data_IF_936266302095
#
_entry.id   IF_936266302095
#
_cell.length_a   1.000
_cell.length_b   1.000
_cell.length_c   1.000
_cell.angle_alpha   90.00
_cell.angle_beta   90.00
_cell.angle_gamma   90.00
#
_symmetry.space_group_name_H-M   'P 1'
#
loop_
_entity.id
_entity.type
_entity.pdbx_description
1 polymer ?
#
# COMPACT_ATOMS: atom_id res chain seq x y z
N UNK A 1 -41.19 -29.06 -27.75
CA UNK A 1 -41.17 -28.72 -26.18
C UNK A 1 -40.09 -29.01 -25.04
N UNK A 2 -39.25 -29.59 -25.14
CA UNK A 2 -38.24 -29.44 -24.37
C UNK A 2 -37.63 -28.52 -24.36
N UNK A 3 -37.35 -27.52 -24.84
CA UNK A 3 -36.10 -26.52 -24.92
C UNK A 3 -36.68 -25.46 -23.75
N UNK A 4 -37.96 -24.93 -23.19
CA UNK A 4 -37.95 -24.37 -22.27
C UNK A 4 -37.25 -25.00 -20.99
N UNK A 5 -37.78 -26.31 -20.52
CA UNK A 5 -37.37 -26.55 -19.50
C UNK A 5 -35.59 -26.44 -19.74
N UNK A 6 -35.23 -26.84 -20.18
CA UNK A 6 -33.70 -26.98 -20.48
C UNK A 6 -32.96 -25.72 -19.81
N UNK A 7 -33.96 -24.05 -20.53
CA UNK A 7 -33.17 -23.20 -20.08
C UNK A 7 -33.24 -22.60 -18.75
N UNK A 8 -34.88 -22.92 -18.49
CA UNK A 8 -34.97 -22.59 -17.33
C UNK A 8 -34.60 -23.26 -15.81
N UNK A 9 -33.91 -24.58 -16.26
CA UNK A 9 -32.80 -25.50 -15.78
C UNK A 9 -31.44 -24.64 -15.33
N UNK A 10 -30.82 -24.29 -16.62
CA UNK A 10 -29.83 -23.37 -17.01
C UNK A 10 -29.41 -22.41 -16.08
N UNK A 11 -30.76 -21.73 -16.14
CA UNK A 11 -31.32 -20.57 -15.72
C UNK A 11 -30.83 -20.27 -13.98
N UNK A 12 -31.44 -21.77 -13.11
CA UNK A 12 -31.66 -21.85 -12.29
C UNK A 12 -30.16 -22.17 -11.45
N UNK A 13 -29.44 -22.75 -12.45
CA UNK A 13 -28.04 -23.43 -11.79
C UNK A 13 -26.74 -22.19 -11.94
N UNK A 14 -27.25 -20.94 -13.28
CA UNK A 14 -26.89 -19.92 -12.83
C UNK A 14 -26.58 -19.13 -11.64
N UNK A 15 -28.31 -18.88 -11.25
CA UNK A 15 -28.90 -18.52 -10.43
C UNK A 15 -27.93 -18.98 -8.84
N UNK A 16 -27.68 -20.17 -8.77
CA UNK A 16 -27.54 -20.62 -7.71
C UNK A 16 -25.81 -20.42 -7.65
N UNK A 17 -24.80 -20.83 -8.68
CA UNK A 17 -23.43 -20.50 -8.81
C UNK A 17 -22.84 -19.12 -8.17
N UNK A 18 -24.08 -17.74 -8.83
CA UNK A 18 -24.15 -16.36 -8.90
C UNK A 18 -24.12 -16.07 -6.94
N UNK A 19 -24.85 -16.86 -6.77
CA UNK A 19 -24.84 -16.91 -4.48
C UNK A 19 -24.01 -17.66 -3.94
N UNK A 20 -23.53 -18.42 -4.33
CA UNK A 20 -22.63 -19.46 -4.16
C UNK A 20 -21.18 -18.33 -4.14
N UNK A 21 -20.84 -17.50 -5.22
CA UNK A 21 -20.04 -17.04 -5.33
C UNK A 21 -20.29 -15.15 -4.36
N UNK A 22 -21.10 -15.27 -4.25
CA UNK A 22 -21.60 -13.76 -3.54
C UNK A 22 -21.05 -14.20 -2.32
N UNK A 23 -21.64 -15.33 -1.61
CA UNK A 23 -21.21 -15.89 -0.30
C UNK A 23 -19.67 -16.07 0.31
N UNK A 24 -18.96 -16.59 -0.98
CA UNK A 24 -17.44 -16.31 -1.09
C UNK A 24 -16.98 -15.74 -0.61
N UNK A 25 -17.04 -14.03 -1.47
CA UNK A 25 -16.53 -13.02 -1.49
C UNK A 25 -17.16 -12.64 0.26
N UNK A 26 -17.95 -12.21 0.58
CA UNK A 26 -18.38 -12.31 1.54
C UNK A 26 -17.44 -12.84 2.88
N UNK A 27 -17.45 -13.88 3.22
CA UNK A 27 -16.52 -14.53 4.03
C UNK A 27 -15.06 -14.10 3.76
N UNK A 28 -14.43 -13.78 2.65
CA UNK A 28 -12.86 -13.82 2.41
C UNK A 28 -12.81 -12.35 2.89
N UNK A 29 -13.94 -11.32 3.01
CA UNK A 29 -14.23 -9.83 3.05
C UNK A 29 -14.12 -10.00 4.47
N UNK A 30 -15.01 -10.52 5.40
CA UNK A 30 -14.88 -10.90 6.64
C UNK A 30 -14.01 -11.44 7.44
N UNK A 31 -12.91 -12.67 6.56
CA UNK A 31 -11.18 -12.95 7.30
C UNK A 31 -10.66 -11.76 7.02
N UNK A 32 -10.36 -10.95 6.00
CA UNK A 32 -9.55 -10.02 6.05
C UNK A 32 -9.39 -9.12 6.91
N UNK A 33 -10.96 -8.66 7.57
CA UNK A 33 -11.84 -7.72 7.89
C UNK A 33 -10.96 -8.31 9.95
N UNK A 34 -11.19 -9.19 9.92
CA UNK A 34 -10.81 -10.26 11.17
C UNK A 34 -9.41 -10.12 11.43
N UNK A 35 -9.07 -10.43 10.38
CA UNK A 35 -7.27 -10.24 10.42
C UNK A 35 -6.88 -9.05 9.87
N UNK A 36 -7.34 -7.95 9.58
CA UNK A 36 -6.75 -6.41 10.10
C UNK A 36 -6.93 -5.98 11.77
N UNK A 37 -8.27 -6.49 11.87
CA UNK A 37 -8.66 -6.20 13.61
C UNK A 37 -7.72 -6.53 14.28
N UNK A 38 -7.38 -7.93 14.35
CA UNK A 38 -6.06 -8.83 15.15
C UNK A 38 -4.93 -8.27 15.56
N UNK A 39 -4.42 -7.80 14.16
CA UNK A 39 -3.29 -7.18 14.18
C UNK A 39 -3.02 -5.66 14.31
N UNK A 40 -4.32 -5.15 14.34
CA UNK A 40 -3.95 -3.91 14.84
C UNK A 40 -4.21 -4.18 16.47
N UNK A 41 -4.87 -4.74 17.02
CA UNK A 41 -5.19 -4.84 18.67
C UNK A 41 -3.33 -5.40 19.18
N UNK A 42 -2.87 -6.06 18.11
CA UNK A 42 -1.40 -6.46 18.67
C UNK A 42 -0.20 -5.08 18.52
N UNK A 43 -0.68 -4.00 17.32
CA UNK A 43 0.25 -2.65 17.55
C UNK A 43 0.02 -2.10 18.64
N UNK A 44 -1.38 -2.20 18.67
CA UNK A 44 -1.87 -1.10 19.99
C UNK A 44 -1.26 -1.46 21.21
N UNK A 45 -1.35 -2.82 21.29
CA UNK A 45 -0.99 -4.01 23.06
C UNK A 45 0.80 -3.48 22.92
N UNK A 46 1.22 -3.30 21.81
CA UNK A 46 2.78 -2.99 21.81
C UNK A 46 2.90 -1.35 22.24
N UNK A 47 2.30 -0.67 22.52
CA UNK A 47 2.84 0.97 23.03
C UNK A 47 2.90 1.96 21.37
N UNK A 48 2.85 1.27 20.36
CA UNK A 48 3.53 1.69 19.22
C UNK A 48 2.24 2.71 18.72
N UNK A 49 2.86 4.35 18.32
CA UNK A 49 1.30 5.17 17.96
C UNK A 49 0.89 4.55 16.33
N UNK A 50 -0.15 4.47 16.40
CA UNK A 50 -1.17 3.83 14.87
C UNK A 50 0.32 4.96 13.75
N UNK A 51 0.69 4.28 12.84
CA UNK A 51 1.50 5.76 11.55
C UNK A 51 0.34 5.92 11.37
N UNK A 52 0.71 7.42 11.14
CA UNK A 52 -0.07 8.42 9.87
C UNK A 52 -0.78 7.86 8.85
N UNK A 53 -1.96 7.91 8.57
CA UNK A 53 -2.75 7.52 7.51
C UNK A 53 -1.92 8.48 5.91
N UNK A 54 -1.63 7.77 5.44
CA UNK A 54 -0.87 7.87 3.82
C UNK A 54 -2.66 8.63 3.31
N UNK A 55 -2.30 9.58 3.09
CA UNK A 55 -3.65 10.73 2.14
C UNK A 55 -3.26 10.74 0.78
N UNK A 56 -2.05 10.61 0.32
CA UNK A 56 -1.33 11.00 -1.28
C UNK A 56 -1.58 12.30 -1.59
N UNK A 57 -1.76 13.47 -0.37
CA UNK A 57 -1.26 14.81 -0.66
C UNK A 57 -0.25 15.33 -1.04
N UNK A 58 -0.22 16.72 -1.82
CA UNK A 58 1.04 17.46 -2.32
C UNK A 58 1.93 17.01 -0.89
N UNK A 59 1.53 17.71 0.12
CA UNK A 59 2.16 17.95 1.53
C UNK A 59 2.49 17.04 1.92
N UNK A 60 2.18 15.90 1.58
CA UNK A 60 2.79 14.08 2.55
C UNK A 60 4.17 13.89 1.61
N UNK A 61 4.88 13.90 1.94
CA UNK A 61 6.43 13.09 1.36
C UNK A 61 6.20 11.56 1.28
N UNK A 62 5.57 11.02 -0.13
CA UNK A 62 5.83 9.31 0.40
C UNK A 62 6.85 8.68 0.58
N UNK A 63 7.91 9.23 0.39
CA UNK A 63 9.25 8.37 0.74
C UNK A 63 9.25 8.36 2.28
N UNK A 64 9.28 9.21 3.05
CA UNK A 64 9.45 9.49 4.96
C UNK A 64 8.30 9.19 5.24
N UNK A 65 6.81 9.03 4.54
CA UNK A 65 5.67 7.96 5.01
C UNK A 65 6.36 6.70 4.86
N UNK A 66 6.73 6.32 3.89
CA UNK A 66 7.37 4.59 4.16
C UNK A 66 8.60 4.44 4.58
N UNK A 67 9.53 5.36 5.13
CA UNK A 67 10.10 5.00 6.37
C UNK A 67 9.88 5.03 7.27
N UNK A 68 8.70 5.65 7.94
CA UNK A 68 8.06 5.48 9.17
C UNK A 68 7.19 4.05 9.43
N UNK A 69 6.81 4.03 7.94
CA UNK A 69 5.88 2.85 8.06
C UNK A 69 6.65 1.34 8.40
N UNK A 70 7.56 1.47 7.25
CA UNK A 70 8.68 0.25 7.21
C UNK A 70 9.36 0.06 8.78
N UNK A 71 9.86 0.97 9.50
CA UNK A 71 10.29 1.51 10.57
C UNK A 71 9.26 0.54 11.89
N UNK A 72 7.90 0.83 11.60
CA UNK A 72 7.05 -0.22 12.33
C UNK A 72 6.78 -1.12 12.06
N UNK A 73 6.87 -1.96 10.69
CA UNK A 73 6.42 -3.19 10.51
C UNK A 73 7.94 -3.40 11.13
N UNK A 74 8.98 -3.44 11.02
CA UNK A 74 10.20 -3.78 11.84
C UNK A 74 10.15 -4.05 12.86
N UNK A 75 9.20 -2.75 14.17
CA UNK A 75 9.32 -3.04 15.48
C UNK A 75 8.60 -3.76 15.46
N UNK A 76 7.18 -4.40 15.46
CA UNK A 76 6.14 -4.70 15.38
C UNK A 76 6.49 -6.30 14.80
N UNK A 77 8.05 -6.52 14.50
CA UNK A 77 7.93 -7.71 14.08
C UNK A 77 7.17 -8.35 12.51
N UNK A 78 6.08 -7.58 11.74
CA UNK A 78 5.28 -8.10 10.99
C UNK A 78 6.59 -8.66 9.71
N UNK A 79 6.64 -9.38 9.18
CA UNK A 79 7.42 -10.42 8.10
C UNK A 79 6.73 -9.26 6.90
N UNK A 80 8.21 -9.64 5.83
CA UNK A 80 7.76 -8.84 4.70
C UNK A 80 6.37 -9.16 3.94
N UNK A 81 6.55 -10.60 3.78
CA UNK A 81 5.08 -11.50 3.17
C UNK A 81 4.17 -10.83 3.22
N UNK A 82 3.82 -10.31 4.91
CA UNK A 82 2.44 -9.62 4.93
C UNK A 82 2.42 -8.31 5.47
N UNK A 83 3.34 -7.30 4.83
CA UNK A 83 3.17 -6.20 4.85
C UNK A 83 2.54 -5.29 4.17
N UNK A 84 2.80 -5.85 2.87
CA UNK A 84 1.57 -5.07 1.79
C UNK A 84 0.36 -5.59 2.21
N UNK A 85 0.04 -6.47 2.75
CA UNK A 85 -1.68 -6.95 2.70
C UNK A 85 -2.26 -5.81 3.89
N UNK A 86 -1.22 -5.52 4.97
CA UNK A 86 -1.36 -4.90 5.94
C UNK A 86 -1.80 -3.16 5.79
N UNK A 87 -0.54 -2.76 4.36
CA UNK A 87 -0.58 -1.52 3.92
C UNK A 87 -1.81 -0.54 3.65
N UNK A 88 -3.08 -1.31 3.50
CA UNK A 88 -4.34 -0.78 2.78
C UNK A 88 -5.09 -0.09 4.20
N UNK A 89 -4.54 -0.53 4.99
CA UNK A 89 -4.79 0.01 6.62
C UNK A 89 -4.63 1.30 7.05
N UNK A 90 -3.50 1.75 6.49
CA UNK A 90 -2.94 3.25 6.92
C UNK A 90 -3.05 4.07 5.63
N UNK A 91 -3.75 3.12 4.66
CA UNK A 91 -4.14 4.41 3.51
C UNK A 91 -5.17 5.16 3.54
N UNK A 92 -5.74 6.23 3.07
CA UNK A 92 -7.36 7.08 3.10
C UNK A 92 -8.26 6.44 2.38
N UNK A 93 -9.20 7.00 1.83
CA UNK A 93 -10.26 5.96 1.51
C UNK A 93 -10.06 6.14 -0.04
N UNK A 94 -9.21 7.33 -0.55
CA UNK A 94 -8.97 8.03 -2.13
C UNK A 94 -7.63 6.95 -2.20
N UNK A 95 -6.70 7.10 -1.20
CA UNK A 95 -5.38 5.82 -2.25
C UNK A 95 -5.86 4.26 -1.55
N UNK A 96 -6.97 4.27 -0.97
CA UNK A 96 -7.60 2.77 -1.16
C UNK A 96 -8.01 2.58 -2.56
N UNK A 97 -9.09 3.72 -3.23
CA UNK A 97 -9.39 3.31 -4.30
C UNK A 97 -8.31 3.56 -5.50
N UNK A 98 -7.39 3.77 -5.54
CA UNK A 98 -5.80 4.15 -6.30
C UNK A 98 -5.29 2.62 -5.90
N UNK A 99 -5.47 1.65 -4.91
CA UNK A 99 -4.49 0.52 -4.37
C UNK A 99 -5.26 -0.31 -5.08
N UNK A 100 -6.90 -0.31 -5.03
CA UNK A 100 -7.59 -1.93 -6.01
C UNK A 100 -7.41 -1.44 -6.98
N UNK A 101 -7.15 -0.11 -7.67
CA UNK A 101 -7.57 -0.14 -9.21
C UNK A 101 -6.65 -0.40 -10.03
N UNK A 102 -5.13 -0.39 -9.82
CA UNK A 102 -3.47 -0.88 -10.05
C UNK A 102 -3.48 -2.62 -10.55
N UNK A 103 -3.53 -3.16 -11.47
CA UNK A 103 -2.60 -4.22 -10.94
C UNK A 103 -1.26 -3.75 -10.45
N UNK A 104 -0.80 -3.82 -9.35
CA UNK A 104 0.19 -3.93 -8.42
C UNK A 104 0.82 -4.88 -8.65
N UNK A 105 2.70 -4.97 -8.83
CA UNK A 105 3.26 -6.14 -8.70
C UNK A 105 2.98 -6.44 -7.00
N UNK A 106 3.06 -7.99 -7.04
CA UNK A 106 2.97 -8.85 -6.11
C UNK A 106 3.82 -8.45 -4.60
N UNK A 107 4.85 -7.92 -5.59
CA UNK A 107 6.29 -8.08 -4.35
C UNK A 107 6.39 -6.42 -3.82
N UNK A 108 6.50 -6.75 -2.34
CA UNK A 108 6.67 -5.42 -1.52
C UNK A 108 7.62 -4.27 -1.88
N UNK A 109 8.52 -4.56 -2.55
CA UNK A 109 9.79 -3.34 -2.76
C UNK A 109 8.93 -2.55 -4.48
N UNK A 110 8.58 -3.66 -4.71
CA UNK A 110 8.34 -2.85 -6.40
C UNK A 110 6.99 -1.99 -5.97
N UNK A 111 6.07 -2.74 -5.23
CA UNK A 111 4.89 -1.98 -4.67
C UNK A 111 5.30 -0.64 -4.10
N UNK A 112 5.86 -0.39 -3.31
CA UNK A 112 6.32 0.75 -2.69
C UNK A 112 7.06 1.87 -3.62
N UNK A 113 8.13 1.39 -4.77
CA UNK A 113 8.93 1.64 -5.79
C UNK A 113 7.84 2.72 -6.44
N UNK A 114 6.42 2.16 -6.93
CA UNK A 114 5.25 2.46 -7.55
C UNK A 114 4.38 3.56 -6.91
N UNK A 115 4.26 3.32 -5.50
CA UNK A 115 3.51 4.05 -4.03
C UNK A 115 4.38 5.60 -5.06
N UNK A 116 5.74 5.29 -4.35
CA UNK A 116 6.17 6.35 -4.45
C UNK A 116 6.43 7.16 -5.51
N UNK A 117 6.54 6.53 -6.91
CA UNK A 117 6.56 7.28 -8.11
C UNK A 117 4.82 8.23 -8.18
N UNK A 118 4.33 7.00 -8.18
CA UNK A 118 2.39 7.56 -7.98
C UNK A 118 2.41 8.89 -7.59
N UNK A 119 2.61 8.99 -6.23
CA UNK A 119 2.21 9.92 -4.95
C UNK A 119 3.60 11.15 -5.13
N UNK A 120 4.79 11.44 -5.56
CA UNK A 120 5.33 12.09 -5.84
C UNK A 120 4.96 13.34 -6.20
N UNK A 121 4.68 14.58 -5.69
CA UNK A 121 4.39 15.82 -6.79
C UNK A 121 5.17 15.89 -7.27
N UNK A 122 4.53 16.82 -8.94
CA UNK A 122 5.97 17.51 -9.70
C UNK A 122 6.60 18.51 -9.37
N UNK A 123 6.09 19.14 -8.02
CA UNK A 123 6.93 20.19 -7.42
C UNK A 123 8.21 19.40 -6.21
N UNK A 124 7.44 18.54 -5.59
CA UNK A 124 8.50 17.78 -5.41
C UNK A 124 9.83 16.98 -6.05
N UNK A 125 9.52 16.29 -7.36
CA UNK A 125 10.50 15.73 -8.18
C UNK A 125 10.90 16.97 -8.93
N UNK A 126 10.57 18.39 -8.92
CA UNK A 126 11.02 19.77 -9.17
C UNK A 126 12.44 19.79 -7.92
N UNK A 127 11.81 20.06 -6.81
CA UNK A 127 12.48 20.27 -5.62
C UNK A 127 13.79 18.94 -5.24
N UNK A 128 13.58 17.94 -5.50
CA UNK A 128 14.47 17.11 -5.70
C UNK A 128 14.88 17.33 -7.00
N UNK A 129 14.97 17.57 -8.16
CA UNK A 129 15.97 17.43 -8.80
C UNK A 129 16.73 19.30 -9.09
N UNK A 130 16.32 20.03 -8.60
CA UNK A 130 16.74 21.21 -8.23
C UNK A 130 17.58 21.13 -7.26
N UNK A 131 17.61 19.95 -5.77
CA UNK A 131 18.91 20.13 -4.93
C UNK A 131 19.97 19.58 -5.53
N UNK A 132 19.18 18.15 -6.56
CA UNK A 132 20.46 17.50 -7.00
C UNK A 132 21.71 18.13 -8.06
N UNK A 133 20.82 18.81 -8.96
CA UNK A 133 21.75 19.85 -9.52
C UNK A 133 22.45 20.77 -8.87
N UNK A 134 21.81 21.29 -7.86
CA UNK A 134 22.41 22.36 -6.84
C UNK A 134 23.54 21.53 -5.95
N UNK A 135 23.40 20.91 -5.94
CA UNK A 135 24.06 19.99 -4.43
C UNK A 135 25.86 20.35 -5.26
N UNK A 136 26.55 20.27 -4.57
CA UNK A 136 28.16 20.43 -5.12
C UNK A 136 28.68 19.78 -4.40
N UNK A 137 29.70 19.13 -3.48
CA UNK A 137 30.42 18.49 -3.09
C UNK A 137 31.61 20.00 -2.13
N UNK A 138 31.14 19.94 -0.86
CA UNK A 138 32.18 21.24 -0.28
C UNK A 138 33.65 21.33 -0.01
N UNK A 139 34.33 21.93 -0.31
CA UNK A 139 35.82 21.83 -0.17
C UNK A 139 36.24 21.33 0.79
N UNK A 140 36.12 21.43 2.32
CA UNK A 140 35.87 20.47 3.76
C UNK A 140 35.43 19.31 3.58
N UNK A 141 34.44 19.04 2.94
CA UNK A 141 33.15 17.77 2.56
C UNK A 141 34.01 16.25 2.17
N UNK A 142 34.05 15.80 2.79
CA UNK A 142 34.68 14.06 2.78
C UNK A 142 33.76 13.62 1.49
N UNK A 143 34.30 13.01 0.56
CA UNK A 143 33.13 12.23 -0.65
C UNK A 143 32.50 11.63 -0.27
N UNK A 144 32.52 10.43 0.94
CA UNK A 144 31.60 10.09 1.62
C UNK A 144 30.48 10.53 2.47
N UNK A 145 30.70 11.59 3.25
CA UNK A 145 29.70 12.42 3.72
C UNK A 145 28.72 13.09 2.40
N UNK A 146 28.93 13.85 1.74
CA UNK A 146 28.52 13.74 -0.06
C UNK A 146 27.70 13.04 -0.58
N UNK A 147 28.21 11.64 -0.29
CA UNK A 147 27.97 10.68 -1.12
C UNK A 147 26.40 10.36 -0.25
N UNK A 148 26.37 10.34 0.71
CA UNK A 148 25.50 9.63 1.44
C UNK A 148 24.24 10.59 1.74
N UNK A 149 24.50 12.16 1.84
CA UNK A 149 23.55 13.68 1.87
C UNK A 149 22.59 13.08 0.17
N UNK A 150 23.36 12.76 -0.87
CA UNK A 150 22.82 12.45 -2.57
C UNK A 150 21.87 11.60 -1.83
N UNK A 151 22.00 10.15 -1.63
CA UNK A 151 21.14 9.21 -1.40
C UNK A 151 20.02 9.66 -0.13
N UNK A 152 20.07 10.39 0.82
CA UNK A 152 18.90 11.04 1.47
C UNK A 152 18.08 12.17 0.32
N UNK A 153 18.64 12.67 -0.51
CA UNK A 153 17.47 13.49 -0.93
C UNK A 153 16.24 12.50 -2.06
#
# INVERSE_FOLDING_TARGET
>A
RNTTDQQAQANYQAYQQTLVAHRERKRHQKEAEEMTTNLTNQILLKGIQPAEQFTGRDDQDPIAWVQGINELFVATGVKKEDRRKLLPMYFSDDVKKWYRNSEHEEDYDAFILELIRSFTSSTQRLNISSKLINRRQGVNESVQSYYYDILQL
#
